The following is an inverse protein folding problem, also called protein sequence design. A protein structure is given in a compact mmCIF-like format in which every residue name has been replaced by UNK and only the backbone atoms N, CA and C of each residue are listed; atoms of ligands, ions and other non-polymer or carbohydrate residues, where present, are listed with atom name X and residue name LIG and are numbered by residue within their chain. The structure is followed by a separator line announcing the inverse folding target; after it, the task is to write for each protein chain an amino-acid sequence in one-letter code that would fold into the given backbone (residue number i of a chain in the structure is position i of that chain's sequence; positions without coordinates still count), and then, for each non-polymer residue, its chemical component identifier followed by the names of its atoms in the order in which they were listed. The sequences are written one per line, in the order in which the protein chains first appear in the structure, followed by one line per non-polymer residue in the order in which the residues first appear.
data_IF_942764342258
#
_entry.id   IF_942764342258
#
_cell.length_a   1.000
_cell.length_b   1.000
_cell.length_c   1.000
_cell.angle_alpha   90.00
_cell.angle_beta   90.00
_cell.angle_gamma   90.00
#
_symmetry.space_group_name_H-M   'P 1'
#
loop_
_entity.id
_entity.type
_entity.pdbx_description
1 polymer ?
#
# COMPACT_ATOMS: atom_id res chain seq x y z
N UNK A 1 -3.61 1.80 18.10
CA UNK A 1 -1.92 1.99 17.85
C UNK A 1 -2.30 2.55 17.12
N UNK A 2 -1.34 3.99 17.21
CA UNK A 2 -0.98 4.96 15.99
C UNK A 2 -0.67 5.05 14.56
N UNK A 3 -0.78 5.28 13.60
CA UNK A 3 -0.34 5.04 12.46
C UNK A 3 1.11 5.23 12.38
N UNK A 4 1.46 6.17 12.95
CA UNK A 4 3.16 6.49 13.07
C UNK A 4 3.56 5.38 13.82
N UNK A 5 2.76 4.41 14.68
CA UNK A 5 3.81 3.69 14.89
C UNK A 5 3.34 2.20 15.11
N UNK A 6 2.53 1.93 13.76
CA UNK A 6 2.36 1.11 12.67
C UNK A 6 3.45 1.62 11.45
N UNK A 7 3.32 2.47 10.95
CA UNK A 7 4.70 2.48 9.87
C UNK A 7 5.98 2.64 10.18
N UNK A 8 6.18 3.63 11.43
CA UNK A 8 7.83 2.98 11.88
C UNK A 8 7.84 1.37 12.34
N UNK A 9 7.12 0.62 12.92
CA UNK A 9 6.96 -0.96 12.96
C UNK A 9 7.18 -1.80 11.77
N UNK A 10 6.12 -1.11 10.83
CA UNK A 10 6.68 -0.91 9.31
C UNK A 10 7.72 -0.88 8.48
N UNK A 11 8.59 -0.51 9.13
CA UNK A 11 9.91 0.29 9.47
C UNK A 11 10.00 0.97 7.54
N UNK A 12 8.82 2.17 7.72
CA UNK A 12 8.50 3.57 6.99
C UNK A 12 9.60 4.06 7.54
N UNK A 13 10.82 4.77 7.04
CA UNK A 13 11.57 5.03 7.57
C UNK A 13 11.20 7.14 7.70
N UNK A 14 11.19 7.86 9.22
CA UNK A 14 10.52 8.76 9.56
C UNK A 14 11.02 9.84 8.24
N UNK A 15 12.42 9.58 7.75
CA UNK A 15 12.99 11.00 6.87
C UNK A 15 12.18 10.82 5.60
N UNK A 16 11.71 9.35 5.30
CA UNK A 16 10.01 8.98 4.23
C UNK A 16 9.10 9.97 4.91
N UNK A 17 8.66 10.18 5.95
CA UNK A 17 7.40 11.06 5.99
C UNK A 17 7.72 12.55 6.38
N UNK A 18 8.93 12.90 6.34
CA UNK A 18 9.47 14.41 6.76
C UNK A 18 8.19 15.61 6.27
N UNK A 19 7.78 16.33 7.11
CA UNK A 19 6.53 17.61 6.85
C UNK A 19 5.30 16.85 6.95
N UNK A 20 5.26 15.27 7.17
CA UNK A 20 3.94 14.94 8.18
C UNK A 20 4.05 14.84 9.85
N UNK A 21 3.05 15.72 10.16
CA UNK A 21 3.15 15.41 11.80
C UNK A 21 2.61 14.14 12.77
N UNK A 22 3.06 14.05 13.70
CA UNK A 22 1.71 12.69 14.50
C UNK A 22 0.31 13.21 13.86
N UNK A 23 0.12 14.47 14.10
CA UNK A 23 -1.34 14.78 14.26
C UNK A 23 -1.87 14.58 12.89
N UNK A 24 -1.08 14.85 12.03
CA UNK A 24 -1.98 14.94 10.57
C UNK A 24 -2.29 13.49 10.05
N UNK A 25 -0.95 12.54 10.68
CA UNK A 25 -1.36 11.32 10.36
C UNK A 25 -2.71 10.67 11.00
N UNK A 26 -2.73 10.79 12.42
CA UNK A 26 -3.92 10.21 13.37
C UNK A 26 -5.16 11.00 12.63
N UNK A 27 -5.17 12.50 11.91
CA UNK A 27 -6.56 12.31 11.58
C UNK A 27 -6.39 11.72 9.45
N UNK A 28 -5.49 11.76 8.73
CA UNK A 28 -5.89 10.80 7.84
C UNK A 28 -5.82 9.62 8.21
N UNK A 29 -5.64 8.82 9.32
CA UNK A 29 -6.30 7.63 9.39
C UNK A 29 -7.61 7.31 9.79
N UNK A 30 -8.51 8.17 10.76
CA UNK A 30 -9.30 8.28 11.17
C UNK A 30 -10.73 9.13 10.21
N UNK A 31 -10.17 9.32 9.05
CA UNK A 31 -10.76 9.79 7.90
C UNK A 31 -10.55 8.68 6.47
N UNK A 32 -9.88 8.07 6.91
CA UNK A 32 -9.48 6.99 5.80
C UNK A 32 -8.74 5.45 6.32
N UNK A 33 -9.63 5.21 6.29
CA UNK A 33 -9.95 3.76 6.95
C UNK A 33 -9.03 2.51 6.23
N UNK A 34 -9.09 2.87 5.16
CA UNK A 34 -8.42 1.42 4.25
C UNK A 34 -6.59 2.43 4.37
N UNK A 35 -6.22 3.57 4.55
CA UNK A 35 -4.99 3.72 4.73
C UNK A 35 -3.92 3.30 6.31
N UNK A 36 -5.18 2.90 7.29
CA UNK A 36 -4.69 2.66 8.68
C UNK A 36 -4.90 0.97 8.33
N UNK A 37 -5.54 0.34 7.87
CA UNK A 37 -5.98 -1.15 7.66
C UNK A 37 -4.21 -1.30 6.55
N UNK A 38 -3.64 -0.57 5.60
CA UNK A 38 -3.15 -0.71 4.62
C UNK A 38 -1.82 -1.12 5.31
N UNK A 39 -1.81 0.19 6.88
CA UNK A 39 -0.22 -0.07 7.25
C UNK A 39 -0.28 -1.35 8.01
N UNK A 40 -1.31 -2.14 8.85
CA UNK A 40 -1.52 -2.98 9.58
C UNK A 40 -0.72 -4.52 8.82
N UNK A 41 -1.30 -4.22 7.53
CA UNK A 41 -1.35 -4.79 6.72
C UNK A 41 0.53 -5.35 6.17
N UNK A 42 0.84 -3.85 6.11
CA UNK A 42 2.23 -3.85 5.57
C UNK A 42 3.35 -4.28 7.26
N UNK A 43 2.84 -3.64 8.42
CA UNK A 43 3.59 -4.39 9.34
C UNK A 43 3.30 -5.46 9.86
N UNK A 44 2.20 -6.41 9.17
CA UNK A 44 2.37 -7.96 9.06
C UNK A 44 3.37 -8.80 8.08
N UNK A 45 3.61 -7.90 7.36
CA UNK A 45 4.28 -8.52 6.03
C UNK A 45 5.74 -8.51 6.47
N UNK A 46 6.29 -7.80 7.22
CA UNK A 46 7.46 -7.92 7.97
C UNK A 46 7.43 -8.86 9.28
N UNK A 47 6.73 -9.77 9.58
CA UNK A 47 6.65 -10.50 10.76
C UNK A 47 7.21 -11.74 9.95
N UNK A 48 8.43 -12.06 10.71
CA UNK A 48 9.09 -13.28 10.02
C UNK A 48 8.46 -14.49 10.45
N UNK A 49 8.05 -14.51 11.25
CA UNK A 49 6.94 -15.72 11.99
C UNK A 49 6.23 -15.93 10.79
N UNK A 50 5.69 -15.52 10.33
CA UNK A 50 4.59 -15.86 8.95
C UNK A 50 5.22 -16.27 7.75
N UNK A 51 4.13 -17.46 7.10
CA UNK A 51 4.96 -17.55 5.52
C UNK A 51 5.72 -17.00 4.73
N UNK A 52 6.19 -16.80 3.76
CA UNK A 52 6.84 -16.21 3.05
C UNK A 52 5.42 -15.61 1.99
N UNK A 53 4.29 -16.63 1.28
CA UNK A 53 3.08 -17.11 1.10
C UNK A 53 2.21 -15.94 1.64
N UNK A 54 1.96 -16.00 2.96
CA UNK A 54 1.10 -14.94 3.86
C UNK A 54 1.98 -13.33 3.30
N UNK A 55 2.96 -13.25 3.76
CA UNK A 55 3.84 -12.38 4.07
C UNK A 55 3.58 -11.33 2.44
N UNK A 56 3.53 -11.97 1.51
CA UNK A 56 3.20 -11.53 -0.13
C UNK A 56 2.18 -11.20 0.13
N UNK A 57 0.85 -11.90 0.61
CA UNK A 57 -0.35 -11.49 0.53
C UNK A 57 -0.67 -10.12 1.28
N UNK A 58 0.32 -10.25 2.50
CA UNK A 58 0.10 -8.58 3.55
C UNK A 58 0.63 -7.75 2.35
N UNK A 59 1.64 -7.83 1.91
CA UNK A 59 2.09 -6.65 0.65
C UNK A 59 1.03 -6.52 -0.14
N UNK A 60 0.57 -7.42 -1.17
CA UNK A 60 -0.20 -6.99 -1.36
C UNK A 60 -1.44 -6.38 -1.23
N UNK A 61 -2.22 -6.54 -0.46
CA UNK A 61 -3.40 -6.15 0.58
C UNK A 61 -2.66 -4.51 0.86
N UNK A 62 -2.00 -4.52 1.34
CA UNK A 62 -0.99 -3.21 2.06
C UNK A 62 -1.28 -2.06 0.64
N UNK A 63 -0.69 -2.39 -0.52
CA UNK A 63 -1.02 -1.84 -1.59
C UNK A 63 -1.91 -1.46 -2.34
N UNK A 64 -2.64 -2.89 -2.01
CA UNK A 64 -4.21 -2.37 -3.07
C UNK A 64 -4.97 -1.64 -1.72
N UNK A 65 -4.86 -1.80 -0.70
CA UNK A 65 -6.20 -1.04 0.06
C UNK A 65 -5.73 0.91 -0.07
N UNK A 66 -4.60 1.22 -0.47
CA UNK A 66 -3.88 2.50 -0.48
C UNK A 66 -4.15 2.80 -1.96
N UNK A 67 -3.94 1.79 -2.94
CA UNK A 67 -4.91 1.99 -4.28
C UNK A 67 -6.11 2.73 -4.32
N UNK A 68 -6.97 1.52 -3.72
CA UNK A 68 -8.63 1.81 -3.71
C UNK A 68 -9.29 3.38 -3.01
N UNK A 69 -7.56 3.84 -1.92
CA UNK A 69 -8.43 5.27 -1.47
C UNK A 69 -7.92 6.04 -2.70
N UNK A 70 -6.79 6.21 -3.35
CA UNK A 70 -6.26 6.98 -4.40
C UNK A 70 -7.64 6.60 -5.54
N UNK A 71 -8.09 5.92 -5.45
CA UNK A 71 -9.74 5.74 -6.74
C UNK A 71 -10.48 6.67 -6.26
N UNK A 72 -10.51 6.40 -4.78
CA UNK A 72 -11.72 6.92 -4.52
C UNK A 72 -11.63 8.99 -3.66
N UNK A 73 -10.65 9.05 -3.79
CA UNK A 73 -10.12 10.46 -4.00
C UNK A 73 -9.78 11.08 -5.42
N UNK A 74 -9.81 10.44 -6.54
CA UNK A 74 -10.13 10.68 -7.98
C UNK A 74 -11.60 10.59 -8.21
N UNK A 75 -12.67 10.36 -7.53
CA UNK A 75 -14.01 10.12 -7.88
C UNK A 75 -14.31 8.49 -8.95
N UNK A 76 -13.62 7.65 -8.16
CA UNK A 76 -13.43 6.18 -9.42
C UNK A 76 -14.35 5.61 -8.22
N UNK A 77 -15.54 5.08 -8.11
CA UNK A 77 -16.59 4.12 -7.74
C UNK A 77 -16.09 2.89 -7.88
N UNK A 78 -15.83 2.38 -6.58
CA UNK A 78 -15.47 0.85 -5.80
C UNK A 78 -16.33 0.01 -6.18
N UNK A 79 -18.17 0.38 -6.21
CA UNK A 79 -18.76 -0.75 -5.72
C UNK A 79 -18.92 -1.72 -6.28
N UNK A 80 -18.27 -1.85 -7.74
CA UNK A 80 -18.38 -2.97 -8.34
C UNK A 80 -17.16 -3.59 -8.84
N UNK A 81 -16.32 -2.90 -8.62
CA UNK A 81 -14.82 -3.22 -8.67
C UNK A 81 -14.45 -5.05 -7.83
N UNK A 82 -13.98 -5.93 -8.94
CA UNK A 82 -13.62 -7.51 -7.89
C UNK A 82 -12.20 -6.74 -7.32
N UNK A 83 -12.28 -7.43 -6.47
CA UNK A 83 -10.92 -7.59 -5.76
C UNK A 83 -10.18 -9.16 -6.33
N UNK A 84 -9.06 -8.68 -6.62
CA UNK A 84 -8.00 -8.05 -7.13
C UNK A 84 -8.39 -7.18 -8.34
N UNK A 85 -8.29 -5.61 -8.65
CA UNK A 85 -8.40 -5.67 -9.90
C UNK A 85 -7.46 -4.52 -10.10
N UNK A 86 -6.42 -4.92 -11.53
CA UNK A 86 -5.34 -4.58 -12.21
C UNK A 86 -5.91 -2.82 -12.42
N UNK A 87 -7.15 -2.32 -12.61
CA UNK A 87 -7.19 -1.14 -13.01
C UNK A 87 -7.18 -0.41 -11.73
N UNK A 88 -7.37 -0.35 -10.62
CA UNK A 88 -7.46 0.36 -9.65
C UNK A 88 -6.03 0.30 -9.11
N UNK A 89 -4.97 -0.68 -9.15
CA UNK A 89 -3.53 -0.48 -9.02
C UNK A 89 -2.62 0.42 -10.03
N UNK A 90 -3.56 0.08 -10.90
CA UNK A 90 -2.64 1.10 -12.43
C UNK A 90 -3.19 2.52 -12.22
N UNK A 91 -4.27 2.40 -11.87
CA UNK A 91 -4.88 4.38 -11.65
C UNK A 91 -4.23 4.46 -10.90
N UNK A 92 -3.49 4.11 -9.34
CA UNK A 92 -2.99 4.74 -8.40
C UNK A 92 -1.63 4.78 -9.04
N UNK A 93 -1.14 3.81 -9.44
CA UNK A 93 0.90 4.13 -10.21
C UNK A 93 1.03 5.29 -10.80
N UNK A 94 -0.57 5.71 -11.83
CA UNK A 94 -0.24 6.68 -12.80
C UNK A 94 -0.04 7.87 -11.53
N UNK A 95 -0.96 7.91 -10.39
CA UNK A 95 -1.21 9.14 -9.65
C UNK A 95 -0.14 9.06 -8.37
N UNK A 96 0.69 8.18 -8.40
CA UNK A 96 1.80 7.60 -7.38
C UNK A 96 3.43 8.04 -8.13
N UNK A 97 2.92 8.55 -9.41
CA UNK A 97 4.09 8.72 -9.96
C UNK A 97 5.32 7.55 -10.38
N UNK A 98 4.64 6.40 -10.52
CA UNK A 98 5.89 5.34 -10.01
C UNK A 98 6.23 4.52 -11.13
N UNK A 99 7.81 4.04 -11.07
CA UNK A 99 8.48 4.02 -12.14
C UNK A 99 8.24 2.85 -12.94
N UNK A 100 8.72 2.66 -14.07
CA UNK A 100 8.43 1.46 -14.81
C UNK A 100 8.52 0.19 -13.92
N UNK A 101 9.54 0.14 -13.66
CA UNK A 101 9.99 -1.06 -12.69
C UNK A 101 8.98 -1.03 -11.56
N UNK A 102 8.74 -0.25 -10.80
CA UNK A 102 7.44 -0.54 -9.51
C UNK A 102 6.03 -0.98 -10.10
N UNK A 103 6.22 -0.60 -11.69
CA UNK A 103 4.49 -0.90 -12.72
C UNK A 103 4.78 -2.33 -12.79
N UNK A 104 5.95 -2.93 -12.87
CA UNK A 104 6.27 -4.16 -13.42
C UNK A 104 5.97 -4.71 -12.31
N UNK A 105 6.41 -4.95 -11.38
CA UNK A 105 6.11 -5.46 -9.81
C UNK A 105 4.95 -5.58 -9.57
N UNK A 106 4.25 -4.08 -9.00
CA UNK A 106 2.98 -4.46 -8.91
C UNK A 106 2.03 -4.96 -10.46
N UNK A 107 2.25 -5.07 -11.11
CA UNK A 107 1.50 -5.96 -12.04
C UNK A 107 1.46 -7.53 -11.71
N UNK A 108 2.84 -7.94 -11.68
CA UNK A 108 2.92 -9.31 -11.49
C UNK A 108 2.60 -9.80 -10.08
N UNK A 109 3.11 -9.04 -9.15
CA UNK A 109 1.86 -9.21 -7.76
C UNK A 109 0.78 -9.35 -7.84
N UNK A 110 -0.08 -7.94 -8.48
CA UNK A 110 -1.81 -8.59 -8.76
C UNK A 110 -2.08 -9.63 -9.47
N UNK A 111 -1.44 -9.79 -10.87
CA UNK A 111 -1.65 -10.93 -11.66
C UNK A 111 -1.61 -12.45 -10.69
N UNK A 112 -0.73 -12.61 -9.53
CA UNK A 112 -0.54 -13.51 -9.06
C UNK A 112 -1.46 -13.35 -7.81
N UNK A 113 -2.03 -12.39 -6.98
CA UNK A 113 -2.95 -12.27 -6.17
C UNK A 113 -4.38 -12.95 -6.92
N UNK A 114 -4.74 -12.73 -7.95
CA UNK A 114 -5.96 -12.86 -8.41
C UNK A 114 -5.41 -14.30 -8.82
N UNK A 115 -4.74 -14.60 -9.18
CA UNK A 115 -4.24 -16.31 -9.80
C UNK A 115 -4.99 -17.66 -8.98
N UNK A 116 -5.04 -17.29 -7.24
CA UNK A 116 -5.38 -18.16 -6.91
C UNK A 116 -3.74 -18.94 -6.51
N UNK A 117 -2.82 -18.94 -6.76
CA UNK A 117 -1.76 -19.61 -6.99
C UNK A 117 -1.27 -19.88 -5.88
N UNK A 118 -0.66 -21.17 -4.95
CA UNK A 118 -0.29 -21.70 -3.77
C UNK A 118 0.99 -21.20 -3.90
N UNK A 119 1.91 -20.95 -4.44
CA UNK A 119 3.11 -20.63 -4.91
C UNK A 119 3.43 -18.83 -5.12
N UNK A 120 4.50 -18.33 -4.63
CA UNK A 120 4.46 -17.15 -4.22
C UNK A 120 5.08 -16.08 -5.83
N UNK A 121 4.79 -15.50 -6.22
CA UNK A 121 5.53 -14.61 -7.41
C UNK A 121 7.10 -14.36 -7.45
N UNK A 122 6.99 -14.57 -8.88
CA UNK A 122 8.58 -14.43 -9.11
C UNK A 122 9.08 -13.13 -9.18
N UNK A 123 9.36 -12.69 -7.58
CA UNK A 123 9.42 -11.22 -6.94
C UNK A 123 10.16 -11.72 -5.84
N UNK A 124 11.32 -11.16 -5.26
CA UNK A 124 11.66 -11.01 -3.75
C UNK A 124 10.80 -10.46 -2.75
N UNK A 125 11.36 -10.90 -2.24
CA UNK A 125 10.03 -10.58 -0.66
C UNK A 125 10.57 -8.63 -0.22
N UNK A 126 11.70 -8.43 -0.17
CA UNK A 126 12.73 -7.23 -0.04
C UNK A 126 11.82 -6.51 -0.90
N UNK A 127 11.71 -6.47 -2.39
CA UNK A 127 11.65 -5.64 -3.25
C UNK A 127 10.46 -5.29 -3.37
N UNK A 128 9.02 -6.64 -3.34
CA UNK A 128 8.05 -5.97 -2.88
C UNK A 128 7.38 -5.14 -1.37
N UNK A 129 8.62 -5.51 -0.83
CA UNK A 129 8.07 -4.69 0.75
C UNK A 129 8.67 -3.42 0.60
N UNK A 130 9.56 -2.64 -0.23
CA UNK A 130 10.21 -2.14 -0.60
C UNK A 130 8.92 -0.82 -1.74
N UNK A 131 8.52 -1.62 -2.50
CA UNK A 131 7.20 -0.94 -3.61
C UNK A 131 6.11 -0.51 -2.52
N UNK A 132 5.48 -1.63 -1.09
CA UNK A 132 4.50 -1.39 -0.42
C UNK A 132 4.83 0.10 0.18
N UNK A 133 6.21 -0.09 0.67
CA UNK A 133 6.38 1.19 1.77
C UNK A 133 6.68 2.03 0.88
N UNK A 134 7.03 2.58 -0.63
CA UNK A 134 7.08 3.37 -1.30
C UNK A 134 5.49 4.04 -2.14
N UNK A 135 4.35 3.26 -2.09
CA UNK A 135 3.40 3.22 -2.30
C UNK A 135 1.96 3.80 -0.82
N UNK A 136 2.45 3.59 0.16
CA UNK A 136 1.92 4.09 1.69
C UNK A 136 2.48 4.99 1.82
N UNK A 137 3.63 5.82 1.34
CA UNK A 137 4.37 6.94 2.04
C UNK A 137 3.54 8.03 1.49
N UNK A 138 4.09 7.58 -0.17
CA UNK A 138 3.23 8.59 -1.48
C UNK A 138 1.97 8.74 -1.09
N UNK A 139 1.46 7.54 -0.66
CA UNK A 139 -0.47 7.27 -0.92
C UNK A 139 -0.54 8.92 0.64
N UNK A 140 0.13 8.68 1.76
CA UNK A 140 -0.30 9.44 3.11
C UNK A 140 0.41 10.73 2.22
N UNK A 141 1.68 11.25 1.58
CA UNK A 141 1.78 12.49 1.49
C UNK A 141 0.77 12.98 0.02
N UNK A 142 0.29 12.33 -0.59
CA UNK A 142 -0.74 12.76 -1.18
C UNK A 142 -2.14 13.53 -0.64
N UNK A 143 -2.15 12.64 0.31
CA UNK A 143 -3.81 12.92 1.06
C UNK A 143 -3.09 14.34 2.58
N UNK A 144 -1.60 14.57 2.75
CA UNK A 144 -1.47 15.43 3.41
C UNK A 144 -1.07 16.79 2.86
N UNK A 145 -1.36 16.59 1.16
CA UNK A 145 -0.72 17.65 0.41
C UNK A 145 -2.48 18.16 0.01
N UNK A 146 -3.57 17.58 -0.33
CA UNK A 146 -4.84 17.92 -0.68
C UNK A 146 -5.48 19.15 0.96
N UNK A 147 -5.00 19.15 1.86
CA UNK A 147 -5.02 20.05 2.94
C UNK A 147 -4.81 21.51 3.18
N UNK A 148 -3.77 21.53 2.05
CA UNK A 148 -3.00 22.53 1.90
C UNK A 148 -3.55 23.59 0.70
#
# INVERSE_FOLDING_TARGET
MSLSTTLIAAGVDRTLMRGITSEHLCEIEHRRPRIAASAEFLHSALNATLSPHTRMRCIFESIYLSSCELSEAQNLSLERVAHPSINIVSAAATVLDLTCSDILELRALTEWAASNSPFTPQLKLEDACTLARVVVVNTIRFFAKLRG
#
